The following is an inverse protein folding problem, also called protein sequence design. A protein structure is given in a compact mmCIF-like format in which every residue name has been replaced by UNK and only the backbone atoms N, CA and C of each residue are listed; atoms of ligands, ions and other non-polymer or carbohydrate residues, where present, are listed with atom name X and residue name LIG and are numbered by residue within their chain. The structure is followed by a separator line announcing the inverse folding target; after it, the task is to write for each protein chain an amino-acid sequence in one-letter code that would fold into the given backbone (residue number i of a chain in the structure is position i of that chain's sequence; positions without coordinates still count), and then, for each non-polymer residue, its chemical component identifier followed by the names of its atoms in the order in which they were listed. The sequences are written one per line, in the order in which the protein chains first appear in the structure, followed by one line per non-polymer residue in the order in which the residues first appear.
data_IF_176647594182
#
_entry.id   IF_176647594182
#
_cell.length_a   1.000
_cell.length_b   1.000
_cell.length_c   1.000
_cell.angle_alpha   90.00
_cell.angle_beta   90.00
_cell.angle_gamma   90.00
#
_symmetry.space_group_name_H-M   'P 1'
#
loop_
_entity.id
_entity.type
_entity.pdbx_description
1 polymer ?
#
# COMPACT_ATOMS: atom_id res chain seq x y z
N UNK A 1 -21.91 2.87 -2.41
CA UNK A 1 -23.24 3.37 -2.12
C UNK A 1 -24.15 2.77 -1.90
N UNK A 2 -24.52 1.24 -2.10
CA UNK A 2 -25.75 1.12 -1.57
C UNK A 2 -26.06 -0.14 -0.35
N UNK A 3 -24.79 -0.10 0.42
CA UNK A 3 -24.94 -0.33 2.08
C UNK A 3 -25.55 0.26 3.23
N UNK A 4 -25.58 1.33 2.46
CA UNK A 4 -26.30 2.89 3.74
C UNK A 4 -27.62 2.65 3.61
N UNK A 5 -27.82 1.73 2.73
CA UNK A 5 -29.77 1.50 3.38
C UNK A 5 -29.86 -0.11 4.39
N UNK A 6 -29.12 -0.71 4.69
CA UNK A 6 -28.98 -1.56 5.39
C UNK A 6 -28.04 -1.44 6.93
N UNK A 7 -27.50 0.22 7.17
CA UNK A 7 -26.78 0.48 8.60
C UNK A 7 -26.92 1.66 8.74
N UNK A 8 -27.61 1.54 9.94
CA UNK A 8 -27.78 2.60 10.81
C UNK A 8 -26.84 3.89 10.97
N UNK A 9 -26.73 4.65 10.32
CA UNK A 9 -25.89 5.65 10.97
C UNK A 9 -25.55 6.23 12.13
N UNK A 10 -26.31 5.75 13.30
CA UNK A 10 -26.33 6.09 14.73
C UNK A 10 -25.98 4.91 15.47
N UNK A 11 -25.86 4.11 14.96
CA UNK A 11 -25.30 2.82 15.91
C UNK A 11 -24.78 1.60 14.52
N UNK A 12 -23.52 2.22 14.14
CA UNK A 12 -22.54 1.50 13.28
C UNK A 12 -21.65 0.00 14.11
N UNK A 13 -21.53 -0.63 13.90
CA UNK A 13 -20.97 -2.15 14.31
C UNK A 13 -19.22 -1.53 14.30
N UNK A 14 -18.62 -1.72 15.44
CA UNK A 14 -16.86 -1.60 15.56
C UNK A 14 -16.31 -2.04 14.22
N UNK A 15 -16.17 -3.30 14.18
CA UNK A 15 -16.41 -4.15 13.06
C UNK A 15 -17.28 -3.97 11.41
N UNK A 16 -17.67 -3.06 11.06
CA UNK A 16 -18.17 -2.59 10.09
C UNK A 16 -17.11 -2.61 8.82
N UNK A 17 -16.25 -2.34 8.70
CA UNK A 17 -15.02 -1.40 8.00
C UNK A 17 -14.68 -3.16 7.42
N UNK A 18 -14.39 -3.68 8.45
CA UNK A 18 -13.85 -5.39 8.19
C UNK A 18 -15.10 -6.18 7.50
N UNK A 19 -16.37 -6.29 8.39
CA UNK A 19 -17.39 -6.96 8.26
C UNK A 19 -19.00 -6.70 7.21
N UNK A 20 -18.74 -5.03 7.23
CA UNK A 20 -19.55 -4.84 6.38
C UNK A 20 -20.15 -5.58 5.11
N UNK A 21 -19.52 -5.66 4.60
CA UNK A 21 -20.11 -6.68 3.38
C UNK A 21 -20.86 -8.15 3.86
N UNK A 22 -20.32 -8.82 4.92
CA UNK A 22 -20.95 -10.05 4.89
C UNK A 22 -22.09 -9.78 5.55
N UNK A 23 -22.35 -8.65 6.84
CA UNK A 23 -23.75 -8.00 7.27
C UNK A 23 -24.10 -7.94 5.85
N UNK A 24 -24.07 -7.40 5.38
CA UNK A 24 -25.17 -6.75 3.99
C UNK A 24 -26.03 -7.97 3.63
N UNK A 25 -24.93 -9.17 3.05
CA UNK A 25 -25.37 -10.42 2.72
C UNK A 25 -26.21 -11.12 3.34
N UNK A 26 -25.94 -10.94 4.62
CA UNK A 26 -26.90 -11.59 6.07
C UNK A 26 -27.96 -10.94 6.09
N UNK A 27 -28.16 -9.47 6.24
CA UNK A 27 -29.64 -9.22 5.92
C UNK A 27 -30.01 -8.78 4.66
N UNK A 28 -29.41 -9.43 3.12
CA UNK A 28 -30.00 -9.61 2.11
C UNK A 28 -30.82 -11.01 2.45
N UNK A 29 -29.79 -11.92 2.85
CA UNK A 29 -31.01 -13.02 2.85
C UNK A 29 -31.84 -13.58 3.86
N UNK A 30 -32.17 -12.56 5.30
CA UNK A 30 -32.81 -12.47 6.04
C UNK A 30 -34.18 -12.15 4.76
N UNK A 31 -33.87 -10.89 4.47
CA UNK A 31 -35.23 -10.18 3.76
C UNK A 31 -35.86 -10.94 2.45
N UNK A 32 -35.26 -11.40 1.69
CA UNK A 32 -35.51 -13.04 0.87
C UNK A 32 -35.66 -13.83 1.77
N UNK A 33 -36.29 -14.38 2.84
CA UNK A 33 -36.28 -15.66 3.72
C UNK A 33 -35.62 -17.03 2.82
N UNK A 34 -34.44 -16.36 2.34
CA UNK A 34 -32.87 -17.61 2.32
C UNK A 34 -32.24 -17.48 3.32
N UNK A 35 -32.47 -17.17 5.16
CA UNK A 35 -31.60 -16.96 6.10
C UNK A 35 -30.16 -17.24 5.44
N UNK A 36 -29.08 -17.74 5.85
CA UNK A 36 -27.65 -17.51 5.88
C UNK A 36 -27.09 -17.85 4.30
N UNK A 37 -28.05 -18.53 3.45
CA UNK A 37 -27.56 -18.45 1.83
C UNK A 37 -26.71 -17.76 1.49
N UNK A 38 -26.95 -16.62 1.69
CA UNK A 38 -26.13 -15.22 1.08
C UNK A 38 -24.90 -15.19 1.49
N UNK A 39 -25.04 -15.02 2.87
CA UNK A 39 -23.41 -14.53 3.50
C UNK A 39 -22.62 -15.91 3.14
N UNK A 40 -22.83 -17.00 3.20
CA UNK A 40 -21.95 -18.64 3.05
C UNK A 40 -21.59 -18.31 1.87
N UNK A 41 -22.37 -18.64 0.87
CA UNK A 41 -21.64 -17.61 -0.83
C UNK A 41 -21.13 -17.19 -0.78
N UNK A 42 -21.28 -15.68 0.00
CA UNK A 42 -20.08 -14.41 -0.48
C UNK A 42 -18.86 -14.96 0.41
N UNK A 43 -19.27 -15.77 1.30
CA UNK A 43 -17.98 -16.15 2.23
C UNK A 43 -16.79 -16.77 1.16
N UNK A 44 -17.33 -17.67 0.69
CA UNK A 44 -17.04 -18.69 -0.01
C UNK A 44 -16.15 -17.68 -1.32
N UNK A 45 -16.91 -17.00 -2.34
CA UNK A 45 -16.59 -16.72 -3.15
C UNK A 45 -15.28 -15.47 -2.78
N UNK A 46 -15.91 -14.42 -1.53
CA UNK A 46 -14.69 -13.62 -1.24
C UNK A 46 -13.21 -14.24 -0.42
N UNK A 47 -13.61 -15.37 -0.15
CA UNK A 47 -12.31 -16.24 0.64
C UNK A 47 -11.39 -16.25 -0.99
N UNK A 48 -11.98 -17.04 -2.10
CA UNK A 48 -11.29 -17.44 -3.14
C UNK A 48 -10.87 -16.11 -4.23
N UNK A 49 -11.94 -15.17 -4.18
CA UNK A 49 -11.20 -13.27 -4.49
C UNK A 49 -10.01 -13.27 -3.77
N UNK A 50 -10.09 -13.27 -2.51
CA UNK A 50 -8.51 -12.84 -1.73
C UNK A 50 -7.09 -13.79 -2.12
N UNK A 51 -7.72 -14.85 -1.82
CA UNK A 51 -6.26 -15.63 -2.26
C UNK A 51 -6.06 -15.42 -3.66
N UNK A 52 -6.42 -15.28 -4.52
CA UNK A 52 -6.72 -15.19 -5.92
C UNK A 52 -5.37 -13.63 -6.23
N UNK A 53 -6.32 -12.43 -5.17
CA UNK A 53 -6.08 -11.61 -5.30
C UNK A 53 -4.42 -11.40 -5.33
N UNK A 54 -4.12 -12.19 -3.96
CA UNK A 54 -2.83 -12.10 -3.19
C UNK A 54 -2.00 -12.72 -4.13
N UNK A 55 -1.99 -13.72 -5.00
CA UNK A 55 -1.87 -14.40 -5.78
C UNK A 55 -0.33 -13.85 -7.15
N UNK A 56 -1.90 -12.90 -7.29
CA UNK A 56 -1.69 -12.03 -8.58
C UNK A 56 -0.86 -10.53 -7.82
N UNK A 57 -0.83 -9.79 -6.72
CA UNK A 57 -0.47 -9.09 -6.13
C UNK A 57 1.25 -9.77 -5.99
N UNK A 58 1.66 -10.42 -5.56
CA UNK A 58 2.77 -10.85 -5.33
C UNK A 58 3.68 -11.12 -6.81
N UNK A 59 3.29 -11.68 -7.18
CA UNK A 59 3.78 -12.02 -8.55
C UNK A 59 3.61 -10.88 -9.73
N UNK A 60 2.48 -10.05 -9.51
CA UNK A 60 3.28 -8.51 -10.45
C UNK A 60 4.00 -7.74 -9.67
N UNK A 61 3.78 -7.61 -8.03
CA UNK A 61 4.69 -6.73 -7.02
C UNK A 61 6.52 -6.97 -7.37
N UNK A 62 6.44 -8.68 -6.89
CA UNK A 62 7.70 -8.78 -7.13
C UNK A 62 8.69 -8.69 -8.83
N UNK A 63 7.64 -8.64 -9.91
CA UNK A 63 8.04 -8.55 -10.75
C UNK A 63 8.53 -7.17 -11.22
N UNK A 64 7.36 -6.04 -10.55
CA UNK A 64 7.42 -4.78 -11.19
C UNK A 64 8.90 -4.03 -10.27
N UNK A 65 9.26 -4.60 -8.91
CA UNK A 65 10.05 -4.69 -7.86
C UNK A 65 11.63 -5.04 -8.91
N UNK A 66 11.66 -5.82 -9.80
CA UNK A 66 12.79 -6.48 -10.23
C UNK A 66 12.75 -6.06 -11.53
N UNK A 67 12.40 -4.94 -11.84
CA UNK A 67 12.30 -4.73 -13.24
C UNK A 67 13.81 -4.27 -13.97
N UNK A 68 14.26 -4.28 -15.13
CA UNK A 68 15.08 -3.34 -15.44
C UNK A 68 15.98 -2.65 -14.95
N UNK A 69 15.00 -1.53 -14.73
CA UNK A 69 15.49 -0.35 -14.14
C UNK A 69 15.86 -0.13 -13.22
N UNK A 70 15.31 -1.17 -12.25
CA UNK A 70 15.46 -1.87 -10.43
C UNK A 70 16.69 -2.42 -10.30
N UNK A 71 16.86 -3.03 -11.30
CA UNK A 71 18.36 -3.87 -11.25
C UNK A 71 19.53 -2.88 -11.01
N UNK A 72 19.64 -1.93 -11.05
CA UNK A 72 20.70 -0.61 -10.78
C UNK A 72 21.10 -1.12 -9.23
N UNK A 73 19.84 -0.76 -8.62
CA UNK A 73 19.31 -0.27 -7.33
C UNK A 73 19.35 -2.09 -6.22
N UNK A 74 19.73 -2.85 -6.94
CA UNK A 74 19.38 -4.35 -6.09
C UNK A 74 20.61 -4.70 -6.15
N UNK A 75 21.17 -5.38 -5.06
CA UNK A 75 21.73 -6.18 -4.34
C UNK A 75 21.60 -7.51 -5.70
N UNK A 76 22.77 -7.82 -6.23
CA UNK A 76 22.75 -9.23 -6.82
C UNK A 76 21.98 -10.31 -6.73
N UNK A 77 22.11 -10.71 -5.11
CA UNK A 77 21.63 -11.69 -4.96
C UNK A 77 20.05 -11.83 -5.49
N UNK A 78 19.53 -10.15 -4.81
CA UNK A 78 17.68 -10.16 -5.29
C UNK A 78 17.68 -10.29 -6.79
N UNK A 79 18.23 -9.83 -7.29
CA UNK A 79 17.96 -9.93 -9.56
C UNK A 79 18.39 -11.73 -9.44
N UNK A 80 19.05 -12.65 -9.06
CA UNK A 80 18.52 -13.97 -9.60
C UNK A 80 16.98 -13.92 -9.91
N UNK A 81 16.86 -14.64 -11.17
CA UNK A 81 15.90 -15.60 -11.17
C UNK A 81 16.27 -16.99 -11.41
N UNK A 82 15.09 -17.81 -11.35
CA UNK A 82 15.05 -19.56 -11.52
C UNK A 82 14.91 -19.74 -12.81
N UNK A 83 15.01 -20.95 -13.50
CA UNK A 83 14.86 -21.26 -14.68
C UNK A 83 13.85 -21.00 -15.18
N UNK A 84 12.77 -20.95 -14.53
CA UNK A 84 11.40 -20.00 -14.91
C UNK A 84 11.52 -18.45 -15.38
N UNK A 85 12.28 -17.87 -15.19
CA UNK A 85 12.44 -16.40 -15.14
C UNK A 85 11.93 -16.30 -13.77
N UNK A 86 11.40 -16.58 -12.33
CA UNK A 86 10.83 -16.41 -11.70
C UNK A 86 11.69 -15.80 -10.57
N UNK A 87 11.33 -14.59 -9.82
CA UNK A 87 12.52 -13.77 -9.23
C UNK A 87 12.03 -14.18 -7.46
N UNK A 88 12.59 -15.92 -7.02
CA UNK A 88 12.38 -16.39 -5.74
C UNK A 88 12.86 -15.49 -4.80
N UNK A 89 14.13 -14.87 -4.98
CA UNK A 89 14.93 -14.13 -3.90
C UNK A 89 13.95 -12.93 -3.21
N UNK A 90 13.16 -11.95 -4.30
CA UNK A 90 12.36 -11.22 -4.31
C UNK A 90 10.98 -11.84 -3.81
N UNK A 91 10.48 -12.33 -3.83
CA UNK A 91 9.27 -13.54 -2.92
C UNK A 91 9.92 -13.27 -1.75
N UNK A 92 11.05 -13.58 -1.12
CA UNK A 92 11.65 -13.95 0.36
C UNK A 92 11.55 -12.56 0.63
N UNK A 93 11.98 -11.73 0.01
CA UNK A 93 12.01 -9.98 0.58
C UNK A 93 10.82 -9.39 0.61
N UNK A 94 9.89 -10.04 -0.26
CA UNK A 94 8.36 -9.23 -0.06
C UNK A 94 7.38 -10.11 1.42
N UNK A 95 7.94 -11.42 1.18
CA UNK A 95 7.39 -11.72 2.63
C UNK A 95 7.71 -11.57 3.86
N UNK A 96 8.84 -11.62 4.05
CA UNK A 96 10.08 -10.67 4.94
C UNK A 96 9.58 -9.86 5.07
N UNK A 97 8.87 -8.55 4.60
CA UNK A 97 8.88 -7.17 5.04
C UNK A 97 7.32 -7.45 5.27
N UNK A 98 6.15 -8.32 4.78
CA UNK A 98 4.76 -8.25 5.08
C UNK A 98 4.94 -9.36 5.92
N UNK A 99 6.03 -9.88 6.63
CA UNK A 99 6.01 -10.47 8.28
C UNK A 99 6.30 -10.11 9.36
N UNK A 100 7.55 -9.13 8.88
CA UNK A 100 7.82 -8.19 9.86
C UNK A 100 6.49 -6.79 10.32
N UNK A 101 5.71 -6.09 9.06
CA UNK A 101 4.78 -5.25 9.34
C UNK A 101 3.67 -5.86 10.26
N UNK A 102 3.21 -7.29 9.71
CA UNK A 102 1.84 -8.26 10.23
C UNK A 102 2.33 -8.36 12.23
N UNK A 103 3.95 -8.71 11.90
CA UNK A 103 4.36 -8.95 13.58
C UNK A 103 4.14 -7.43 13.87
N UNK A 104 4.63 -6.62 14.05
CA UNK A 104 4.59 -5.38 14.41
C UNK A 104 2.99 -4.76 14.63
N UNK A 105 2.17 -4.52 13.54
CA UNK A 105 0.72 -4.81 13.74
C UNK A 105 -0.17 -5.91 14.97
N UNK A 106 0.31 -6.80 14.82
CA UNK A 106 -0.11 -8.30 15.71
C UNK A 106 0.22 -7.83 17.47
N UNK A 107 1.10 -6.60 17.33
CA UNK A 107 1.55 -6.46 19.21
C UNK A 107 0.14 -5.36 19.28
N UNK A 108 -0.85 -4.83 18.62
CA UNK A 108 -2.00 -4.31 18.61
C UNK A 108 -3.39 -5.25 19.48
N UNK A 109 -3.70 -4.75 20.33
CA UNK A 109 -5.02 -5.52 21.19
C UNK A 109 -6.12 -6.09 20.64
N UNK A 110 -6.50 -5.79 19.85
CA UNK A 110 -7.65 -6.18 18.49
C UNK A 110 -7.20 -6.56 17.29
N UNK A 111 -8.01 -7.10 16.90
CA UNK A 111 -7.93 -7.56 15.70
C UNK A 111 -8.69 -6.11 14.72
N UNK A 112 -9.71 -5.69 14.91
CA UNK A 112 -10.06 -4.27 14.49
C UNK A 112 -9.03 -3.18 14.41
N UNK A 113 -8.51 -2.68 15.80
CA UNK A 113 -7.27 -2.01 15.64
C UNK A 113 -6.36 -2.77 14.35
N UNK A 114 -5.66 -3.52 13.95
CA UNK A 114 -4.90 -4.36 13.78
C UNK A 114 -5.47 -3.73 12.39
N UNK A 115 -6.34 -3.94 11.79
CA UNK A 115 -6.93 -3.87 10.16
C UNK A 115 -7.36 -3.23 9.99
N UNK A 116 -7.33 -1.87 10.91
CA UNK A 116 -7.95 -0.23 10.57
C UNK A 116 -5.86 0.13 10.15
N UNK A 117 -5.70 -0.06 11.38
CA UNK A 117 -3.78 0.62 11.20
C UNK A 117 -3.43 -0.02 10.14
N UNK A 118 -3.29 -1.12 9.87
CA UNK A 118 -3.14 -1.44 8.24
C UNK A 118 -3.62 -0.43 7.10
N UNK A 119 -4.73 -0.46 7.62
CA UNK A 119 -5.22 -0.20 6.10
C UNK A 119 -5.09 1.99 5.86
N UNK A 120 -5.07 2.31 7.60
CA UNK A 120 -4.29 3.23 7.60
C UNK A 120 -2.65 3.30 6.91
N UNK A 121 -2.07 2.90 7.47
CA UNK A 121 -1.25 2.81 6.89
C UNK A 121 -0.56 2.57 5.19
N UNK A 122 -1.64 1.27 4.51
CA UNK A 122 -1.76 1.57 3.01
C UNK A 122 -2.18 3.13 2.92
N UNK A 123 -3.25 3.61 3.34
CA UNK A 123 -3.42 5.25 3.05
C UNK A 123 -2.63 6.46 3.40
N UNK A 124 -1.21 5.69 4.23
CA UNK A 124 -0.31 6.27 3.99
C UNK A 124 1.11 6.84 3.15
N UNK A 125 1.69 5.26 3.46
CA UNK A 125 2.37 4.72 1.91
C UNK A 125 2.47 4.89 1.11
N UNK A 126 1.11 4.54 0.16
CA UNK A 126 0.77 4.49 -1.33
C UNK A 126 0.74 6.16 -1.86
N UNK A 127 -0.03 6.93 -0.88
CA UNK A 127 0.11 8.57 -1.65
C UNK A 127 1.26 8.88 -1.23
N UNK A 128 2.09 8.62 0.10
CA UNK A 128 3.56 9.22 -0.35
C UNK A 128 4.58 8.26 -1.34
N UNK A 129 4.10 7.27 -2.01
CA UNK A 129 4.92 6.98 -3.25
C UNK A 129 4.67 7.63 -4.14
N UNK A 130 3.08 8.29 -4.47
CA UNK A 130 2.33 8.67 -5.39
C UNK A 130 3.45 10.28 -5.25
N UNK A 131 3.97 11.28 -3.98
CA UNK A 131 4.47 12.42 -4.40
C UNK A 131 5.78 12.61 -4.90
N UNK A 132 6.40 10.75 -4.90
CA UNK A 132 7.66 10.76 -5.68
C UNK A 132 7.23 11.04 -7.28
N UNK A 133 6.16 10.39 -7.78
CA UNK A 133 5.61 10.52 -9.19
C UNK A 133 5.11 11.71 -9.82
N UNK A 134 4.69 12.46 -8.23
CA UNK A 134 4.38 13.79 -8.83
C UNK A 134 5.59 14.89 -8.72
N UNK A 135 6.61 14.67 -7.57
CA UNK A 135 7.98 14.97 -8.01
C UNK A 135 8.84 14.85 -9.18
N UNK A 136 8.59 13.61 -9.46
CA UNK A 136 9.20 13.45 -11.01
C UNK A 136 8.81 13.83 -12.13
N UNK A 137 7.48 14.32 -12.38
CA UNK A 137 6.94 14.66 -13.04
C UNK A 137 7.30 16.23 -13.42
N UNK A 138 7.19 16.83 -12.30
CA UNK A 138 7.57 18.32 -11.49
C UNK A 138 8.98 18.50 -12.54
N UNK A 139 9.95 17.51 -12.11
CA UNK A 139 11.36 17.68 -12.14
C UNK A 139 11.77 17.57 -14.04
N UNK A 140 10.99 16.31 -14.97
CA UNK A 140 10.86 16.41 -15.95
C UNK A 140 10.43 17.29 -16.76
N UNK A 141 9.18 18.04 -16.42
CA UNK A 141 8.91 19.41 -17.04
C UNK A 141 9.66 20.77 -16.87
N UNK A 142 9.99 20.84 -15.91
CA UNK A 142 10.91 21.91 -15.71
C UNK A 142 12.66 21.84 -16.65
N UNK A 143 12.89 20.43 -16.48
CA UNK A 143 14.09 20.02 -17.64
C UNK A 143 13.66 19.14 -18.88
N UNK A 144 12.64 20.07 -19.39
CA UNK A 144 12.39 19.51 -20.97
C UNK A 144 13.32 19.24 -21.85
N UNK A 145 14.37 20.37 -21.79
CA UNK A 145 15.61 20.74 -22.79
C UNK A 145 16.49 18.70 -22.50
N UNK A 146 16.19 18.18 -21.38
CA UNK A 146 16.95 16.81 -21.20
C UNK A 146 16.51 15.80 -21.47
N UNK A 147 14.67 16.27 -20.86
CA UNK A 147 13.76 14.89 -20.87
C UNK A 147 13.01 15.01 -22.03
N UNK A 148 13.09 14.53 -23.49
CA UNK A 148 12.20 14.89 -24.45
C UNK A 148 10.79 13.92 -24.22
N UNK A 149 9.80 13.74 -24.11
CA UNK A 149 8.65 13.15 -23.96
C UNK A 149 7.46 13.25 -24.93
N UNK A 150 7.66 11.99 -25.53
CA UNK A 150 6.79 11.69 -26.81
C UNK A 150 5.26 11.74 -27.10
N UNK A 151 4.93 11.93 -25.56
CA UNK A 151 3.50 11.92 -25.34
C UNK A 151 3.55 13.48 -24.35
N UNK A 152 2.32 14.50 -24.82
CA UNK A 152 2.58 15.02 -23.60
C UNK A 152 0.86 15.82 -23.91
N UNK A 153 0.56 15.73 -22.75
CA UNK A 153 -1.00 15.42 -22.12
C UNK A 153 -1.52 17.27 -22.01
N UNK A 154 -0.45 17.65 -21.16
CA UNK A 154 -0.33 19.51 -21.21
C UNK A 154 0.64 20.28 -21.77
N UNK A 155 0.23 20.98 -22.64
CA UNK A 155 1.07 21.35 -23.71
C UNK A 155 1.60 22.56 -22.92
N UNK A 156 1.07 23.57 -21.94
CA UNK A 156 1.83 24.60 -21.39
C UNK A 156 2.25 24.30 -20.35
N UNK A 157 3.31 24.43 -20.01
CA UNK A 157 4.71 24.06 -18.93
C UNK A 157 4.35 24.55 -17.54
N UNK A 158 4.18 25.75 -17.67
CA UNK A 158 3.90 26.65 -16.41
C UNK A 158 2.74 26.28 -15.59
N UNK A 159 1.66 26.15 -16.34
CA UNK A 159 0.08 24.98 -16.26
C UNK A 159 0.29 23.68 -15.71
N UNK A 160 1.49 22.84 -16.53
CA UNK A 160 1.32 21.52 -16.50
C UNK A 160 2.40 21.48 -15.00
N UNK A 161 3.38 22.26 -14.66
CA UNK A 161 4.35 22.46 -13.46
C UNK A 161 3.34 22.76 -11.78
N UNK A 162 2.19 23.78 -12.57
CA UNK A 162 0.94 24.28 -11.28
C UNK A 162 0.35 23.15 -10.74
N UNK A 163 -0.25 22.36 -11.99
CA UNK A 163 -1.11 20.88 -11.53
C UNK A 163 -0.53 19.89 -10.86
N UNK A 164 0.90 19.57 -10.92
CA UNK A 164 2.10 18.50 -10.67
C UNK A 164 2.13 19.20 -9.41
N UNK A 165 2.52 20.53 -8.71
CA UNK A 165 2.75 21.22 -7.30
C UNK A 165 1.27 20.72 -6.92
N UNK A 166 0.03 21.40 -7.45
CA UNK A 166 -1.09 21.29 -6.36
C UNK A 166 -1.62 19.66 -6.72
N UNK A 167 -1.33 19.11 -6.86
CA UNK A 167 -1.37 17.53 -6.77
C UNK A 167 -0.76 16.79 -5.63
N UNK A 168 0.77 17.25 -6.39
CA UNK A 168 2.06 17.02 -4.36
C UNK A 168 1.46 17.42 -3.75
N UNK A 169 1.14 18.70 -3.12
CA UNK A 169 0.78 18.99 -2.25
C UNK A 169 -0.38 18.55 -1.45
N UNK A 170 -1.43 18.49 -1.69
CA UNK A 170 -3.13 17.62 -1.38
C UNK A 170 -2.22 16.01 -1.10
N UNK A 171 -1.66 15.74 -1.65
CA UNK A 171 -1.66 14.56 -1.71
C UNK A 171 -0.46 14.16 -0.43
N UNK A 172 0.40 15.20 -0.54
CA UNK A 172 1.40 14.93 0.93
C UNK A 172 1.07 15.39 2.25
N UNK A 173 0.09 16.57 2.27
CA UNK A 173 -0.93 16.88 3.09
C UNK A 173 -1.58 16.11 3.73
N UNK A 174 -2.58 15.28 3.13
CA UNK A 174 -3.96 14.12 3.32
C UNK A 174 -2.96 13.16 3.96
N UNK A 175 -1.97 12.76 2.88
CA UNK A 175 -0.69 11.45 3.66
C UNK A 175 -0.18 11.91 5.11
N UNK A 176 0.46 13.05 5.44
CA UNK A 176 0.59 13.64 6.44
C UNK A 176 -0.34 13.89 7.47
N UNK A 177 -1.47 13.87 7.69
CA UNK A 177 -2.34 13.72 8.33
C UNK A 177 -3.14 12.21 8.29
N UNK A 178 -2.81 11.97 7.60
CA UNK A 178 -3.51 10.14 7.58
C UNK A 178 -2.29 9.46 8.52
N UNK A 179 -1.17 10.05 9.09
CA UNK A 179 -0.64 9.55 10.19
C UNK A 179 -1.02 9.73 11.66
N UNK A 180 -1.89 10.72 11.70
CA UNK A 180 -2.85 10.69 13.15
C UNK A 180 -3.67 9.54 13.07
N UNK A 181 -3.69 8.71 14.13
CA UNK A 181 -5.12 7.68 14.19
C UNK A 181 -6.60 8.02 14.22
N UNK A 182 -7.31 7.92 13.24
CA UNK A 182 -8.40 8.28 13.32
C UNK A 182 -9.21 7.57 14.10
N UNK A 183 -8.97 5.93 14.18
CA UNK A 183 -10.13 4.94 14.55
C UNK A 183 -9.94 4.87 15.89
N UNK A 184 -8.62 5.39 16.36
CA UNK A 184 -9.02 5.18 18.38
C UNK A 184 -8.64 6.42 18.81
N UNK A 185 -9.69 6.29 20.33
CA UNK A 185 -9.27 7.62 20.66
C UNK A 185 -8.56 8.16 21.42
N UNK A 186 -8.29 9.42 21.08
CA UNK A 186 -6.77 10.46 21.35
C UNK A 186 -6.42 10.05 23.09
N UNK A 187 -5.42 10.13 23.61
CA UNK A 187 -5.18 9.69 24.28
C UNK A 187 -5.26 8.17 25.25
N UNK A 188 -5.73 7.29 24.28
CA UNK A 188 -5.36 5.88 24.96
C UNK A 188 -4.01 5.42 24.71
N UNK A 189 -3.74 4.42 25.35
CA UNK A 189 -2.53 3.58 24.93
C UNK A 189 -2.40 3.05 23.52
N UNK A 190 -4.09 2.47 23.01
CA UNK A 190 -4.17 1.97 21.70
C UNK A 190 -3.62 3.00 20.56
N UNK A 191 -4.17 4.38 20.99
CA UNK A 191 -3.82 5.39 20.17
C UNK A 191 -2.18 5.77 20.09
N UNK A 192 -1.30 5.81 20.97
CA UNK A 192 -0.55 6.10 20.58
C UNK A 192 0.87 5.34 20.57
N UNK A 193 0.36 3.75 20.54
CA UNK A 193 0.75 2.89 19.90
C UNK A 193 0.51 2.77 17.96
N UNK A 194 -0.85 2.75 17.68
CA UNK A 194 -0.93 2.86 16.52
C UNK A 194 0.01 4.09 15.60
N UNK A 195 -0.07 5.41 16.50
CA UNK A 195 0.56 6.45 15.91
C UNK A 195 2.16 5.91 15.84
N UNK A 196 2.57 5.49 16.74
CA UNK A 196 3.86 5.19 16.39
C UNK A 196 4.32 3.89 15.64
N UNK A 197 3.16 2.96 15.23
CA UNK A 197 3.24 2.19 14.31
C UNK A 197 3.24 2.87 12.69
N UNK A 198 2.77 3.68 12.49
CA UNK A 198 2.01 4.68 11.37
C UNK A 198 3.63 5.81 11.39
N UNK A 199 4.75 5.89 12.53
CA UNK A 199 5.61 6.34 12.10
C UNK A 199 7.01 5.41 11.72
N UNK A 200 6.77 4.44 12.60
CA UNK A 200 7.74 3.08 12.41
C UNK A 200 8.04 2.18 10.98
N UNK A 201 6.92 2.26 11.12
CA UNK A 201 6.70 0.67 9.60
C UNK A 201 7.21 1.76 8.10
N UNK A 202 6.90 3.32 8.24
CA UNK A 202 7.00 3.81 6.94
C UNK A 202 8.38 4.14 7.10
N UNK A 203 9.13 4.61 8.30
CA UNK A 203 10.91 4.92 8.57
C UNK A 203 11.27 3.44 7.73
N UNK A 204 10.86 2.14 8.33
CA UNK A 204 11.35 0.99 7.75
C UNK A 204 11.63 0.70 6.53
N UNK A 205 10.57 0.76 5.80
CA UNK A 205 10.60 0.71 4.44
C UNK A 205 11.11 1.80 3.76
N UNK A 206 11.28 3.01 4.52
CA UNK A 206 12.25 3.96 3.93
C UNK A 206 13.83 3.62 3.78
N UNK A 207 14.08 2.87 4.67
CA UNK A 207 15.52 2.26 5.41
C UNK A 207 15.81 1.34 4.55
N UNK A 208 15.56 0.37 3.73
CA UNK A 208 14.92 -0.84 3.23
C UNK A 208 15.48 -0.25 1.52
N UNK A 209 14.47 0.91 1.43
CA UNK A 209 14.69 1.04 0.08
C UNK A 209 16.06 2.39 0.13
N UNK A 210 16.46 2.90 0.75
CA UNK A 210 18.45 3.28 0.82
C UNK A 210 18.94 1.81 0.87
N UNK A 211 19.06 0.91 1.93
CA UNK A 211 20.08 0.30 2.18
C UNK A 211 20.27 -0.90 1.18
N UNK A 212 19.16 -1.19 0.66
CA UNK A 212 19.19 -2.38 -0.84
C UNK A 212 20.53 -1.65 -1.66
N UNK A 213 20.44 -0.61 -2.19
CA UNK A 213 21.00 0.18 -3.45
C UNK A 213 22.19 0.88 -2.81
N UNK A 214 22.72 0.59 -1.48
CA UNK A 214 23.68 1.05 -0.63
C UNK A 214 24.41 -0.33 -0.88
N UNK A 215 24.01 -1.58 -0.76
CA UNK A 215 24.71 -3.08 -0.85
C UNK A 215 24.56 -3.31 -2.43
N UNK A 216 23.70 -2.70 -2.92
CA UNK A 216 24.23 -2.79 -4.65
C UNK A 216 25.45 -1.96 -5.15
N UNK A 217 25.66 -1.04 -4.81
CA UNK A 217 27.08 -0.13 -4.76
C UNK A 217 27.82 -0.48 -4.45
N UNK A 218 28.40 -1.29 -2.98
CA UNK A 218 29.49 -2.03 -2.37
C UNK A 218 29.36 -3.21 -3.17
N UNK A 219 28.89 -4.03 -3.52
CA UNK A 219 29.29 -4.85 -4.46
C UNK A 219 29.55 -4.89 -5.88
N UNK A 220 29.20 -3.64 -6.99
CA UNK A 220 30.06 -3.55 -7.69
C UNK A 220 31.14 -2.66 -7.63
N UNK A 221 31.40 -2.14 -6.63
CA UNK A 221 32.61 -0.94 -6.64
C UNK A 221 33.58 -2.14 -6.21
N UNK A 222 33.61 -3.51 -5.56
CA UNK A 222 33.94 -4.39 -5.30
C UNK A 222 34.88 -5.00 -6.39
N UNK A 223 33.94 -5.32 -7.02
CA UNK A 223 34.14 -6.09 -8.59
C UNK A 223 34.80 -5.19 -9.85
N UNK A 224 34.55 -4.13 -9.37
CA UNK A 224 35.71 -3.08 -9.96
C UNK A 224 36.90 -3.00 -10.08
N UNK A 225 37.73 -3.09 -8.81
CA UNK A 225 38.81 -3.13 -7.81
C UNK A 225 39.16 -4.91 -7.57
#
# INVERSE_FOLDING_TARGET
FALGVFFNAHHLPNDLKMNGSYYAFQYMGQEFGMGQFFLYLFALTQALYMMAQLAVLLDAGTRMFLSDTAKEYLPKGLTKTDKRGLPINGYWLTTGICTLIMVLSATLPNMNSIFNQLLNLNGIVSPYTTCFLFSSFILVRLHDDKFKSDFTYIKNKYFAILVGIWCFAITFGAATLGIFPTDEKPGTAAWTHVLSLNIIEPLIMIAIGIILPLIARYQRTKETN
#
